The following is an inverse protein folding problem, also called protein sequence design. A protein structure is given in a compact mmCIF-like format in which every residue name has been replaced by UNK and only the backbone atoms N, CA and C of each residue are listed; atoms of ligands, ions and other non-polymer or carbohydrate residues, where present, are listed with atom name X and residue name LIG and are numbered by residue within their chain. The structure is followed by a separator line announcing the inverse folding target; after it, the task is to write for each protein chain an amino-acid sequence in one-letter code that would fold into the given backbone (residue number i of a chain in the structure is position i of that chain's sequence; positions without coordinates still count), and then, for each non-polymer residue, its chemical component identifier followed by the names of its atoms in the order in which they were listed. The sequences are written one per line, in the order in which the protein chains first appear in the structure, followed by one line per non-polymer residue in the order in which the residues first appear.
data_IF_597707496617
#
_entry.id   IF_597707496617
#
_cell.length_a   1.000
_cell.length_b   1.000
_cell.length_c   1.000
_cell.angle_alpha   90.00
_cell.angle_beta   90.00
_cell.angle_gamma   90.00
#
_symmetry.space_group_name_H-M   'P 1'
#
loop_
_entity.id
_entity.type
_entity.pdbx_description
1 polymer ?
#
# COMPACT_ATOMS: atom_id res chain seq x y z
N UNK A 1 33.47 46.41 4.06
CA UNK A 1 32.21 46.26 3.96
C UNK A 1 32.12 44.74 3.38
N UNK A 2 32.77 43.35 4.12
CA UNK A 2 32.16 42.10 3.01
C UNK A 2 32.13 41.04 4.11
N UNK A 3 31.37 41.63 5.58
CA UNK A 3 30.51 40.65 5.67
C UNK A 3 29.09 39.98 6.34
N UNK A 4 28.65 40.29 5.24
CA UNK A 4 27.15 40.14 5.04
C UNK A 4 26.84 38.60 4.24
N UNK A 5 27.63 38.67 3.21
CA UNK A 5 28.05 37.69 2.21
C UNK A 5 27.91 36.01 2.69
N UNK A 6 29.09 35.83 3.69
CA UNK A 6 29.47 35.11 4.29
C UNK A 6 28.84 34.25 5.30
N UNK A 7 28.50 34.80 6.45
CA UNK A 7 27.48 34.43 7.26
C UNK A 7 26.12 33.71 6.73
N UNK A 8 25.70 34.34 5.48
CA UNK A 8 24.48 33.96 5.06
C UNK A 8 24.75 32.84 4.38
N UNK A 9 25.84 32.73 3.54
CA UNK A 9 26.07 31.28 3.05
C UNK A 9 26.49 30.36 3.72
N UNK A 10 27.33 30.29 5.00
CA UNK A 10 27.17 29.35 5.79
C UNK A 10 26.12 29.14 6.62
N UNK A 11 24.81 29.87 6.84
CA UNK A 11 23.59 29.62 7.32
C UNK A 11 22.78 28.74 6.19
N UNK A 12 22.85 29.02 5.02
CA UNK A 12 22.45 28.00 4.07
C UNK A 12 23.47 27.04 3.95
N UNK A 13 24.48 26.75 3.91
CA UNK A 13 25.29 25.69 4.11
C UNK A 13 24.95 24.53 5.27
N UNK A 14 24.74 25.25 6.49
CA UNK A 14 24.39 24.49 7.72
C UNK A 14 23.10 24.32 7.54
N UNK A 15 21.85 25.13 6.89
CA UNK A 15 20.76 24.41 6.92
C UNK A 15 20.64 23.34 5.62
N UNK A 16 21.31 23.28 4.84
CA UNK A 16 21.47 22.08 3.60
C UNK A 16 22.16 21.25 4.20
N UNK A 17 22.97 21.26 4.99
CA UNK A 17 23.70 20.04 5.52
C UNK A 17 22.72 19.63 6.39
N UNK A 18 22.37 20.41 7.78
CA UNK A 18 21.00 19.81 8.34
C UNK A 18 19.77 18.86 7.75
N UNK A 19 19.46 19.74 6.33
CA UNK A 19 18.73 18.91 5.47
C UNK A 19 19.33 17.88 4.99
N UNK A 20 20.38 17.44 4.59
CA UNK A 20 20.64 16.41 3.96
C UNK A 20 21.77 15.54 5.05
N UNK A 21 21.59 15.72 6.29
CA UNK A 21 21.96 14.89 7.62
C UNK A 21 20.56 14.56 7.82
N UNK A 22 19.57 15.25 7.61
CA UNK A 22 18.00 14.91 7.96
C UNK A 22 17.61 14.18 6.87
N UNK A 23 17.89 14.32 5.58
CA UNK A 23 17.27 13.24 4.71
C UNK A 23 18.23 12.23 4.47
N UNK A 24 19.12 11.83 4.68
CA UNK A 24 20.01 10.89 4.69
C UNK A 24 19.60 9.73 5.99
N UNK A 25 19.44 10.36 7.08
CA UNK A 25 18.98 9.83 8.42
C UNK A 25 17.76 9.22 7.65
N UNK A 26 16.53 9.99 7.49
CA UNK A 26 15.09 9.93 6.90
C UNK A 26 15.01 8.97 5.35
N UNK A 27 16.14 8.93 4.56
CA UNK A 27 16.31 7.68 4.02
C UNK A 27 16.98 6.17 4.49
N UNK A 28 17.57 6.34 5.15
CA UNK A 28 18.17 5.00 6.04
C UNK A 28 17.21 4.11 7.00
N UNK A 29 16.74 5.27 7.79
CA UNK A 29 14.85 4.51 8.55
C UNK A 29 14.94 4.07 7.48
N UNK A 30 14.16 4.90 6.38
CA UNK A 30 12.88 3.80 5.65
C UNK A 30 13.39 3.03 4.69
N UNK A 31 15.08 2.45 4.64
CA UNK A 31 16.01 1.68 3.79
C UNK A 31 15.43 0.34 4.93
N UNK A 32 15.40 0.68 6.38
CA UNK A 32 15.24 -0.32 7.26
C UNK A 32 13.44 -0.97 7.22
N UNK A 33 12.57 0.22 6.80
CA UNK A 33 11.16 -0.33 6.73
C UNK A 33 10.86 -1.18 5.51
N UNK A 34 11.76 -0.51 4.57
CA UNK A 34 11.58 -0.97 3.09
C UNK A 34 11.74 -2.81 3.55
N UNK A 35 12.82 -2.96 4.33
CA UNK A 35 13.02 -4.43 4.36
C UNK A 35 12.19 -5.74 5.33
N UNK A 36 11.72 -4.38 6.37
CA UNK A 36 10.76 -5.04 7.08
C UNK A 36 9.59 -5.09 6.52
N UNK A 37 8.79 -3.69 5.51
CA UNK A 37 7.34 -4.10 5.31
C UNK A 37 7.42 -4.58 3.97
N UNK A 38 8.28 -4.77 2.73
CA UNK A 38 7.90 -5.02 1.67
C UNK A 38 8.37 -5.95 1.63
N UNK A 39 8.84 -7.47 1.59
CA UNK A 39 8.43 -8.40 1.44
C UNK A 39 6.74 -8.64 1.65
N UNK A 40 6.32 -8.53 2.88
CA UNK A 40 4.69 -8.78 3.01
C UNK A 40 3.45 -8.06 1.92
N UNK A 41 3.84 -7.00 1.59
CA UNK A 41 3.45 -6.59 0.38
C UNK A 41 3.63 -7.36 -0.59
N UNK A 42 4.75 -7.11 -0.61
CA UNK A 42 5.05 -7.89 -2.29
C UNK A 42 4.73 -9.65 -2.42
N UNK A 43 4.75 -10.39 -1.19
CA UNK A 43 3.87 -11.67 -0.73
C UNK A 43 2.23 -11.53 -1.05
N UNK A 44 1.79 -10.18 -0.31
CA UNK A 44 0.27 -10.01 -0.36
C UNK A 44 -0.03 -10.00 -1.95
N UNK A 45 0.73 -9.19 -3.03
CA UNK A 45 0.52 -8.59 -4.01
C UNK A 45 0.82 -9.91 -4.98
N UNK A 46 1.89 -10.89 -4.68
CA UNK A 46 1.83 -11.99 -5.58
C UNK A 46 0.99 -13.00 -5.60
N UNK A 47 0.14 -13.20 -4.38
CA UNK A 47 -0.90 -14.18 -4.18
C UNK A 47 -1.71 -13.38 -5.02
N UNK A 48 -2.39 -11.97 -4.52
CA UNK A 48 -3.74 -11.84 -5.57
C UNK A 48 -3.10 -11.46 -6.86
N UNK A 49 -2.20 -11.37 -7.54
CA UNK A 49 -2.22 -11.16 -8.80
C UNK A 49 -2.07 -12.96 -9.15
N UNK A 50 -1.18 -14.04 -8.71
CA UNK A 50 -1.81 -15.08 -9.05
C UNK A 50 -3.09 -15.92 -8.81
N UNK A 51 -4.09 -15.39 -7.45
CA UNK A 51 -5.10 -15.44 -7.74
C UNK A 51 -6.08 -14.99 -8.74
N UNK A 52 -5.97 -13.67 -8.93
CA UNK A 52 -6.58 -13.10 -9.97
C UNK A 52 -6.30 -13.53 -11.80
N UNK A 53 -5.53 -13.89 -11.75
CA UNK A 53 -5.22 -14.21 -13.37
C UNK A 53 -6.33 -15.36 -13.67
N UNK A 54 -6.40 -16.20 -12.62
CA UNK A 54 -7.35 -17.21 -12.93
C UNK A 54 -8.54 -16.91 -13.61
N UNK A 55 -9.22 -15.63 -13.09
CA UNK A 55 -10.45 -14.89 -12.77
C UNK A 55 -10.65 -13.80 -13.94
N UNK A 56 -9.71 -13.22 -14.31
CA UNK A 56 -10.14 -11.63 -15.03
C UNK A 56 -8.28 -11.54 -15.24
N UNK A 57 -8.31 -10.92 -16.74
CA UNK A 57 -7.30 -10.45 -17.06
C UNK A 57 -6.49 -9.07 -16.63
N UNK A 58 -5.57 -9.04 -16.72
CA UNK A 58 -4.46 -7.97 -16.19
C UNK A 58 -5.19 -6.51 -16.92
N UNK A 59 -5.73 -5.98 -17.82
CA UNK A 59 -6.16 -4.72 -18.19
C UNK A 59 -8.02 -4.84 -17.80
N UNK A 60 -8.57 -5.71 -17.62
CA UNK A 60 -10.29 -5.91 -16.77
C UNK A 60 -9.80 -5.79 -15.02
N UNK A 61 -8.66 -6.06 -14.62
CA UNK A 61 -8.59 -5.83 -13.67
C UNK A 61 -7.77 -4.63 -13.42
N UNK A 62 -7.05 -3.87 -14.19
CA UNK A 62 -6.80 -2.22 -14.17
C UNK A 62 -8.05 -1.23 -14.43
N UNK A 63 -8.92 -1.89 -15.12
CA UNK A 63 -10.44 -1.13 -15.44
C UNK A 63 -10.74 -1.03 -14.06
N UNK A 64 -11.23 -2.41 -13.57
CA UNK A 64 -11.94 -2.04 -12.11
C UNK A 64 -11.30 -1.41 -11.08
N UNK A 65 -10.29 -1.08 -11.08
CA UNK A 65 -9.05 -0.13 -9.86
C UNK A 65 -9.21 1.34 -9.79
N UNK A 66 -9.63 1.51 -11.94
CA UNK A 66 -9.60 2.47 -12.01
C UNK A 66 -11.06 3.14 -12.00
N UNK A 67 -11.96 2.67 -12.12
CA UNK A 67 -13.05 2.41 -12.10
C UNK A 67 -13.54 2.96 -10.08
N UNK A 68 -13.34 2.12 -9.57
CA UNK A 68 -13.09 2.22 -8.16
C UNK A 68 -12.65 3.47 -7.68
N UNK A 69 -11.33 3.49 -8.12
CA UNK A 69 -10.96 4.88 -7.40
C UNK A 69 -11.65 6.14 -7.83
N UNK A 70 -11.92 5.90 -9.60
CA UNK A 70 -12.79 7.81 -9.60
C UNK A 70 -13.87 7.60 -8.78
N UNK A 71 -14.70 6.17 -8.36
CA UNK A 71 -15.73 6.47 -7.39
C UNK A 71 -15.68 6.61 -5.83
N UNK A 72 -14.37 6.82 -5.57
CA UNK A 72 -13.91 7.01 -4.88
C UNK A 72 -14.21 6.12 -3.65
N UNK A 73 -14.09 4.23 -3.86
CA UNK A 73 -14.28 3.64 -2.83
C UNK A 73 -15.72 2.80 -3.24
N UNK A 74 -16.49 3.66 -4.51
CA UNK A 74 -17.86 2.87 -3.87
C UNK A 74 -17.83 1.83 -4.65
N UNK A 75 -18.73 0.70 -4.45
CA UNK A 75 -18.17 -0.53 -5.39
C UNK A 75 -19.59 -0.17 -6.69
N UNK A 76 -20.67 0.39 -6.56
CA UNK A 76 -21.33 0.43 -7.14
C UNK A 76 -21.44 0.89 -8.67
N UNK A 77 -19.61 1.40 -8.45
CA UNK A 77 -19.26 1.63 -9.73
C UNK A 77 -19.22 0.61 -10.77
N UNK A 78 -19.18 -0.86 -10.01
CA UNK A 78 -18.26 -2.00 -10.55
C UNK A 78 -19.52 -2.52 -11.36
N UNK A 79 -19.60 -3.64 -12.30
CA UNK A 79 -20.43 -4.39 -12.39
C UNK A 79 -21.14 -5.63 -11.78
N UNK A 80 -22.28 -5.71 -11.17
CA UNK A 80 -22.35 -7.11 -10.36
C UNK A 80 -21.63 -8.81 -10.64
N UNK A 81 -21.20 -8.78 -11.70
CA UNK A 81 -20.57 -9.43 -12.28
C UNK A 81 -18.59 -9.56 -11.73
N UNK A 82 -18.53 -8.50 -11.48
CA UNK A 82 -17.11 -7.83 -11.24
C UNK A 82 -17.27 -7.99 -9.42
N UNK A 83 -17.94 -7.78 -8.85
CA UNK A 83 -18.30 -7.86 -7.82
C UNK A 83 -18.33 -9.35 -7.35
N UNK A 84 -18.81 -9.95 -7.59
CA UNK A 84 -18.99 -11.49 -7.51
C UNK A 84 -17.67 -12.06 -7.79
N UNK A 85 -16.81 -11.62 -8.72
CA UNK A 85 -15.29 -12.31 -9.39
C UNK A 85 -14.68 -12.09 -8.40
N UNK A 86 -14.87 -10.96 -7.72
CA UNK A 86 -13.64 -10.40 -6.31
C UNK A 86 -14.21 -10.97 -5.38
N UNK A 87 -15.31 -11.25 -4.99
CA UNK A 87 -15.59 -11.77 -3.38
C UNK A 87 -15.72 -13.51 -3.98
N UNK A 88 -15.52 -14.51 -4.96
CA UNK A 88 -15.31 -15.46 -4.92
C UNK A 88 -14.02 -15.22 -4.90
N UNK A 89 -12.82 -14.45 -5.72
CA UNK A 89 -11.62 -14.49 -5.16
C UNK A 89 -10.94 -14.78 -4.20
N UNK A 90 -11.71 -13.80 -2.87
CA UNK A 90 -11.52 -13.44 -1.68
C UNK A 90 -11.96 -15.27 -1.07
N UNK A 91 -13.25 -15.21 -1.36
CA UNK A 91 -13.58 -16.45 -0.10
C UNK A 91 -13.26 -17.77 -0.68
N UNK A 92 -12.96 -18.11 -1.85
CA UNK A 92 -12.44 -19.18 -2.20
C UNK A 92 -10.74 -19.53 -1.77
N UNK A 93 -10.05 -18.40 -2.01
CA UNK A 93 -8.55 -18.02 -0.96
C UNK A 93 -8.45 -18.02 0.38
N UNK A 94 -9.64 -17.97 1.11
CA UNK A 94 -9.42 -16.95 2.65
C UNK A 94 -8.38 -17.32 3.38
N UNK A 95 -8.41 -18.81 3.57
CA UNK A 95 -7.02 -19.38 4.49
C UNK A 95 -5.62 -18.82 3.93
N UNK A 96 -5.74 -18.86 2.89
CA UNK A 96 -4.05 -18.35 1.97
C UNK A 96 -4.21 -16.63 2.40
N UNK A 97 -5.25 -16.13 2.47
CA UNK A 97 -5.10 -14.67 2.60
C UNK A 97 -4.71 -14.30 4.07
N UNK A 98 -5.59 -15.06 4.98
CA UNK A 98 -5.58 -15.32 6.67
C UNK A 98 -4.07 -15.04 7.02
N UNK A 99 -3.34 -16.22 6.45
CA UNK A 99 -1.55 -15.74 6.93
C UNK A 99 -1.02 -14.53 6.33
N UNK A 100 -1.26 -14.10 4.70
CA UNK A 100 -0.52 -13.28 4.64
C UNK A 100 -1.12 -12.00 5.28
N UNK A 101 -2.34 -11.97 6.01
CA UNK A 101 -3.03 -10.43 6.69
C UNK A 101 -2.22 -10.30 7.55
N UNK A 102 -2.25 -11.86 8.87
CA UNK A 102 -1.63 -11.55 9.91
C UNK A 102 -0.35 -11.28 10.00
N UNK A 103 0.80 -11.43 9.18
CA UNK A 103 2.38 -10.78 8.56
C UNK A 103 2.18 -9.36 8.58
N UNK A 104 1.42 -9.25 7.39
CA UNK A 104 0.91 -7.61 6.83
C UNK A 104 0.47 -6.90 7.96
N UNK A 105 -0.25 -7.12 8.79
CA UNK A 105 -0.90 -6.34 9.87
C UNK A 105 0.14 -6.22 10.60
N UNK A 106 1.33 -7.24 11.29
CA UNK A 106 2.40 -6.88 12.13
C UNK A 106 3.36 -5.78 11.32
N UNK A 107 3.84 -5.97 10.08
CA UNK A 107 4.39 -5.50 9.39
C UNK A 107 4.09 -3.33 9.18
N UNK A 108 2.71 -3.65 8.95
CA UNK A 108 1.95 -2.13 9.10
C UNK A 108 1.98 -1.54 9.97
N UNK A 109 1.73 -2.27 11.15
CA UNK A 109 1.67 -1.71 12.74
C UNK A 109 2.87 -1.01 13.32
N UNK A 110 4.06 -2.01 12.62
CA UNK A 110 5.27 -1.86 13.10
C UNK A 110 5.65 -0.57 12.27
N UNK A 111 5.53 -0.25 10.58
CA UNK A 111 5.44 0.66 10.01
C UNK A 111 4.87 1.71 10.82
N UNK A 112 3.52 2.22 10.57
CA UNK A 112 2.76 2.89 11.52
C UNK A 112 3.66 3.66 12.93
N UNK A 113 4.12 2.49 13.69
CA UNK A 113 5.06 2.70 15.32
C UNK A 113 5.81 3.71 15.18
N UNK A 114 6.73 2.71 13.90
CA UNK A 114 8.32 3.96 13.63
C UNK A 114 8.20 5.59 12.93
N UNK A 115 7.53 5.40 11.68
CA UNK A 115 6.76 6.39 10.60
C UNK A 115 6.45 7.34 11.38
N UNK A 116 5.73 7.37 13.09
CA UNK A 116 4.96 8.20 14.09
C UNK A 116 4.37 9.31 12.53
N UNK A 117 3.77 10.35 13.36
CA UNK A 117 3.08 11.33 13.19
C UNK A 117 4.01 12.18 12.78
N UNK A 118 5.04 12.49 12.18
CA UNK A 118 6.09 13.82 11.86
C UNK A 118 7.09 13.27 10.58
N UNK A 119 6.75 11.63 10.17
CA UNK A 119 7.55 11.48 8.53
C UNK A 119 6.53 11.73 7.57
N UNK A 120 5.73 11.18 7.53
CA UNK A 120 4.66 10.93 6.52
C UNK A 120 3.08 10.59 6.79
N UNK A 121 2.32 11.71 7.10
CA UNK A 121 1.31 11.62 7.49
C UNK A 121 0.37 10.67 6.36
N UNK A 122 0.54 10.68 4.71
CA UNK A 122 -0.06 9.41 3.80
C UNK A 122 0.15 8.21 3.76
N UNK A 123 1.68 8.01 4.66
CA UNK A 123 2.15 6.87 4.60
C UNK A 123 1.34 5.98 5.86
N UNK A 124 1.43 6.73 6.85
CA UNK A 124 0.75 6.48 7.89
C UNK A 124 -1.04 6.07 7.46
N UNK A 125 -1.59 7.26 7.15
CA UNK A 125 -3.34 6.79 6.40
C UNK A 125 -3.49 5.63 5.61
N UNK A 126 -2.24 5.60 4.70
CA UNK A 126 -2.56 4.25 4.04
C UNK A 126 -2.59 3.33 4.76
N UNK A 127 -1.46 3.08 5.44
CA UNK A 127 -1.09 1.72 6.16
C UNK A 127 -2.48 1.64 7.15
N UNK A 128 -3.17 2.67 7.95
CA UNK A 128 -4.34 2.61 8.69
C UNK A 128 -5.75 2.02 7.86
N UNK A 129 -5.29 2.41 6.70
CA UNK A 129 -6.26 2.00 5.65
C UNK A 129 -6.26 0.48 5.40
N UNK A 130 -5.08 0.15 4.77
CA UNK A 130 -4.94 -1.40 4.76
C UNK A 130 -5.30 -1.98 5.84
N UNK A 131 -4.66 -1.78 7.03
CA UNK A 131 -5.33 -2.57 8.21
C UNK A 131 -6.56 -2.51 8.46
N UNK A 132 -7.46 -1.63 8.43
CA UNK A 132 -8.42 -1.58 8.70
C UNK A 132 -9.59 -2.16 7.28
N UNK A 133 -8.89 -2.11 6.22
CA UNK A 133 -10.09 -3.41 5.28
C UNK A 133 -9.22 -4.32 5.85
N UNK A 134 -8.19 -5.17 6.02
CA UNK A 134 -8.26 -6.06 6.66
C UNK A 134 -8.62 -6.77 7.76
N UNK A 135 -8.66 -5.79 8.72
CA UNK A 135 -10.12 -6.39 9.98
C UNK A 135 -11.14 -6.59 9.28
N UNK A 136 -11.59 -5.33 8.81
CA UNK A 136 -13.44 -5.57 7.84
C UNK A 136 -13.44 -7.16 7.38
N UNK A 137 -12.42 -7.21 6.61
CA UNK A 137 -12.38 -8.73 5.81
C UNK A 137 -12.68 -9.62 6.78
N UNK A 138 -11.58 -9.57 7.72
CA UNK A 138 -11.55 -10.80 8.88
C UNK A 138 -12.64 -10.57 9.46
N UNK A 139 -13.72 -10.57 9.37
CA UNK A 139 -14.82 -10.08 10.23
C UNK A 139 -16.25 -10.43 8.98
N UNK A 140 -16.08 -9.92 8.30
CA UNK A 140 -16.79 -9.77 7.20
C UNK A 140 -17.78 -11.91 6.68
N UNK A 141 -18.90 -12.00 7.25
CA UNK A 141 -19.45 -13.02 7.02
C UNK A 141 -19.54 -13.64 5.42
N UNK A 142 -19.28 -15.00 5.14
CA UNK A 142 -19.22 -15.23 3.53
C UNK A 142 -20.10 -16.06 3.34
N UNK A 143 -21.58 -15.18 3.66
CA UNK A 143 -23.08 -15.79 3.26
C UNK A 143 -23.74 -15.42 1.84
N UNK A 144 -22.57 -15.30 0.82
CA UNK A 144 -22.78 -14.80 -0.21
C UNK A 144 -24.30 -13.41 -0.47
N UNK A 145 -24.38 -13.18 0.50
CA UNK A 145 -25.55 -11.72 0.34
C UNK A 145 -24.33 -10.29 -0.50
N UNK A 146 -25.45 -9.72 -0.54
CA UNK A 146 -25.31 -8.61 -0.90
C UNK A 146 -24.14 -7.32 -0.62
N UNK A 147 -25.33 -7.64 0.74
CA UNK A 147 -23.84 -6.78 1.67
C UNK A 147 -22.72 -7.48 1.77
N UNK A 148 -22.21 -8.87 2.32
CA UNK A 148 -20.79 -9.42 2.07
C UNK A 148 -20.44 -9.26 0.72
N UNK A 149 -21.37 -9.41 -0.57
CA UNK A 149 -20.47 -8.94 -1.61
C UNK A 149 -19.61 -7.68 -1.93
N UNK A 150 -20.52 -6.45 -1.35
CA UNK A 150 -19.73 -5.72 -1.50
C UNK A 150 -18.69 -5.29 -0.51
N UNK A 151 -19.05 -5.31 0.77
CA UNK A 151 -18.21 -5.44 1.75
C UNK A 151 -17.00 -5.66 1.48
N UNK A 152 -16.79 -7.48 1.21
CA UNK A 152 -15.43 -8.22 0.65
C UNK A 152 -14.87 -7.01 -0.58
N UNK A 153 -15.81 -6.78 -1.74
CA UNK A 153 -15.27 -6.32 -2.18
C UNK A 153 -14.66 -4.60 -2.36
N UNK A 154 -15.72 -3.75 -1.53
CA UNK A 154 -14.73 -2.82 -1.14
C UNK A 154 -13.10 -3.15 -0.31
N UNK A 155 -13.25 -3.94 0.58
CA UNK A 155 -12.09 -3.93 1.44
C UNK A 155 -10.60 -4.79 0.54
N UNK A 156 -11.33 -5.74 0.08
CA UNK A 156 -10.11 -6.14 -0.78
C UNK A 156 -9.42 -5.39 -1.61
N UNK A 157 -10.21 -4.30 -2.60
CA UNK A 157 -9.64 -3.10 -3.28
C UNK A 157 -8.66 -2.53 -2.84
N UNK A 158 -9.58 -1.77 -1.81
CA UNK A 158 -8.82 -0.64 -1.07
C UNK A 158 -7.25 -1.53 -0.42
N UNK A 159 -7.65 -2.40 0.30
CA UNK A 159 -6.33 -3.36 0.21
C UNK A 159 -4.82 -2.92 -0.25
N UNK A 160 -5.61 -4.06 -1.89
CA UNK A 160 -5.03 -4.13 -3.04
C UNK A 160 -4.02 -2.53 -2.85
N UNK A 161 -5.03 -1.83 -3.46
CA UNK A 161 -4.61 -0.30 -3.70
C UNK A 161 -3.25 0.36 -2.49
N UNK A 162 -4.15 0.14 -0.86
CA UNK A 162 -3.74 0.84 -0.27
C UNK A 162 -1.57 0.39 0.09
N UNK A 163 -1.75 -1.00 0.13
CA UNK A 163 -0.21 -1.65 0.00
C UNK A 163 0.38 -1.34 -0.85
N UNK A 164 -0.26 -1.34 -1.90
CA UNK A 164 0.50 -0.35 -3.66
C UNK A 164 0.71 0.33 -3.38
N UNK A 165 0.16 1.59 -2.18
CA UNK A 165 0.78 3.08 -2.58
C UNK A 165 1.61 3.08 -1.21
N UNK A 166 1.65 2.36 -0.49
CA UNK A 166 2.71 2.14 0.66
C UNK A 166 4.62 1.38 0.02
N UNK A 167 3.80 0.89 -0.94
CA UNK A 167 5.18 -0.17 -1.55
C UNK A 167 5.73 1.20 -2.45
N UNK A 168 5.17 2.17 -2.95
CA UNK A 168 5.61 2.82 -3.96
C UNK A 168 6.19 4.00 -3.06
N UNK A 169 5.31 4.64 -1.82
CA UNK A 169 5.74 5.36 -1.31
C UNK A 169 7.14 5.64 -0.33
N UNK A 170 7.23 4.00 -0.03
CA UNK A 170 8.70 3.59 0.47
C UNK A 170 9.97 3.50 -0.28
N UNK A 171 9.57 3.19 -1.82
CA UNK A 171 10.67 3.29 -2.73
C UNK A 171 10.98 4.72 -3.03
N UNK A 172 10.12 5.20 -3.21
CA UNK A 172 10.76 6.86 -3.21
C UNK A 172 11.29 7.44 -2.19
N UNK A 173 10.81 7.22 -1.41
CA UNK A 173 11.53 7.82 0.11
C UNK A 173 13.18 7.47 0.18
N UNK A 174 13.30 6.31 0.26
CA UNK A 174 14.49 5.65 0.19
C UNK A 174 15.39 5.87 -0.99
N UNK A 175 14.96 6.17 -2.02
CA UNK A 175 15.78 6.53 -3.10
C UNK A 175 15.97 5.77 -4.28
N UNK A 176 15.47 4.08 -3.49
CA UNK A 176 15.39 3.04 -4.43
C UNK A 176 14.84 3.29 -5.57
N UNK A 177 15.03 2.83 -7.00
CA UNK A 177 14.25 2.73 -8.14
C UNK A 177 12.74 1.59 -7.87
N UNK A 178 12.30 1.61 -8.56
CA UNK A 178 10.89 0.66 -8.02
C UNK A 178 11.47 -0.08 -9.51
N UNK A 179 12.81 -1.18 -9.22
CA UNK A 179 13.31 -2.42 -9.99
C UNK A 179 11.47 -3.05 -10.37
N UNK A 180 11.96 -3.56 -11.28
CA UNK A 180 10.40 -4.12 -11.96
C UNK A 180 10.18 -5.36 -10.92
N UNK A 181 9.16 -4.99 -10.30
CA UNK A 181 8.50 -5.50 -9.49
C UNK A 181 6.97 -5.49 -10.24
N UNK A 182 6.81 -4.97 -11.52
CA UNK A 182 5.54 -5.33 -12.34
C UNK A 182 5.94 -5.65 -13.68
N UNK A 183 6.97 -6.60 -13.97
CA UNK A 183 6.92 -7.34 -15.21
C UNK A 183 7.72 -8.83 -15.16
N UNK A 184 8.19 -9.37 -14.67
CA UNK A 184 8.17 -11.11 -14.55
C UNK A 184 7.44 -12.21 -14.01
N UNK A 185 6.77 -11.45 -14.75
CA UNK A 185 5.64 -12.79 -14.63
C UNK A 185 4.88 -12.39 -16.20
N UNK A 186 5.67 -12.86 -16.78
CA UNK A 186 5.53 -12.69 -18.72
C UNK A 186 5.22 -14.12 -18.83
#
# INVERSE_FOLDING_TARGET
MHLGATASGFAVAMAVVDKLTARKSRRDAVRGFMRLAAPSITDFHNSLVLEKRKLVSNAQWTSIHERFQKSKGETDSLEPVERTLIYQLFATNKEAFLQLFARLDADLRELAAVVGWSFDAKLLGMSFEARHAMATLLRTELDGSDAAVREVCRHLLMLSMSANAIYVMLHRHAGVPLDDVVESAG
#
